data_IF_304813250212
#
_entry.id   IF_304813250212
#
_cell.length_a   1.000
_cell.length_b   1.000
_cell.length_c   1.000
_cell.angle_alpha   90.00
_cell.angle_beta   90.00
_cell.angle_gamma   90.00
#
_symmetry.space_group_name_H-M   'P 1'
#
loop_
_entity.id
_entity.type
_entity.pdbx_description
1 polymer ?
#
# COMPACT_ATOMS: atom_id res chain seq x y z
N UNK A 1 18.16 27.53 18.49
CA UNK A 1 17.28 26.91 17.44
C UNK A 1 15.71 27.57 17.70
N UNK A 2 15.11 27.65 18.53
CA UNK A 2 13.77 28.44 19.41
C UNK A 2 14.23 30.15 19.13
N UNK A 3 14.86 30.40 19.19
CA UNK A 3 14.44 31.90 18.71
C UNK A 3 14.64 31.87 17.12
N UNK A 4 15.77 31.67 16.61
CA UNK A 4 15.97 31.52 15.25
C UNK A 4 14.30 31.00 14.56
N UNK A 5 13.65 30.09 14.80
CA UNK A 5 12.62 29.38 14.73
C UNK A 5 10.99 30.72 14.59
N UNK A 6 11.58 31.77 16.10
CA UNK A 6 10.72 32.47 16.06
C UNK A 6 10.68 33.85 15.02
N UNK A 7 11.77 33.17 14.24
CA UNK A 7 11.62 34.66 12.96
C UNK A 7 11.95 34.10 11.45
N UNK A 8 11.48 32.78 11.52
CA UNK A 8 11.14 32.06 10.47
C UNK A 8 12.43 31.58 9.30
N UNK A 9 13.81 31.81 10.63
CA UNK A 9 14.95 31.17 10.15
C UNK A 9 15.51 29.80 10.48
N UNK A 10 14.51 28.67 9.22
CA UNK A 10 14.41 27.33 9.82
C UNK A 10 15.78 26.53 9.65
N UNK A 11 16.70 26.92 8.62
CA UNK A 11 17.84 26.67 8.71
C UNK A 11 19.03 26.51 9.31
N UNK A 12 18.69 28.44 9.94
CA UNK A 12 19.45 28.58 11.27
C UNK A 12 19.36 27.82 12.22
N UNK A 13 17.53 27.53 12.71
CA UNK A 13 17.32 27.06 14.03
C UNK A 13 18.11 25.70 14.19
N UNK A 14 17.94 25.19 12.83
CA UNK A 14 18.35 23.53 12.83
C UNK A 14 19.74 23.54 12.80
N UNK A 15 20.83 24.52 12.25
CA UNK A 15 21.89 24.16 12.85
C UNK A 15 22.21 24.82 14.12
N UNK A 16 21.60 25.71 14.96
CA UNK A 16 21.92 25.72 16.21
C UNK A 16 21.05 24.29 16.73
N UNK A 17 20.59 23.92 17.17
CA UNK A 17 19.77 22.64 17.33
C UNK A 17 20.70 21.61 17.16
N UNK A 18 21.71 21.27 15.61
CA UNK A 18 22.63 20.60 15.92
C UNK A 18 23.45 20.91 16.71
N UNK A 19 24.50 22.18 16.94
CA UNK A 19 25.20 22.44 17.63
C UNK A 19 25.11 22.17 19.54
N UNK A 20 23.89 22.06 19.79
CA UNK A 20 22.98 21.72 20.83
C UNK A 20 23.45 19.86 20.88
N UNK A 21 23.14 19.56 19.81
CA UNK A 21 23.31 18.35 20.03
C UNK A 21 24.35 17.74 20.27
N UNK A 22 25.71 18.83 19.63
CA UNK A 22 27.12 18.08 19.70
C UNK A 22 27.83 18.43 21.07
N UNK A 23 26.97 19.59 21.79
CA UNK A 23 27.37 20.06 23.05
C UNK A 23 26.42 18.76 24.34
N UNK A 24 25.35 18.38 24.04
CA UNK A 24 25.31 17.17 24.65
C UNK A 24 26.33 16.05 24.27
N UNK A 25 26.23 15.51 22.77
CA UNK A 25 27.29 14.63 23.34
C UNK A 25 28.39 14.38 24.06
N UNK A 26 28.83 15.46 23.60
CA UNK A 26 30.59 15.86 24.55
C UNK A 26 30.48 15.84 26.01
N UNK A 27 28.93 15.89 26.69
CA UNK A 27 28.24 15.99 28.18
C UNK A 27 27.99 14.70 28.75
N UNK A 28 27.83 13.76 27.50
CA UNK A 28 27.26 12.03 27.54
C UNK A 28 26.15 12.23 27.88
N UNK A 29 25.15 13.00 27.37
CA UNK A 29 24.13 13.11 27.59
C UNK A 29 22.99 13.32 26.74
N UNK A 30 22.28 12.05 26.66
CA UNK A 30 21.62 10.97 25.51
C UNK A 30 20.65 11.62 25.04
N UNK A 31 19.99 12.11 26.09
CA UNK A 31 18.58 12.87 26.55
C UNK A 31 18.06 13.82 25.52
N UNK A 32 19.19 14.90 26.26
CA UNK A 32 19.19 15.93 25.22
C UNK A 32 20.11 15.79 24.16
N UNK A 33 20.50 14.85 23.82
CA UNK A 33 21.18 14.76 22.20
C UNK A 33 20.16 14.29 21.47
N UNK A 34 19.75 12.93 21.73
CA UNK A 34 18.01 12.98 20.96
C UNK A 34 17.36 13.97 20.83
N UNK A 35 16.67 14.61 21.48
CA UNK A 35 15.63 15.99 22.05
C UNK A 35 16.57 16.81 21.09
N UNK A 36 17.74 17.45 20.67
CA UNK A 36 18.11 18.42 19.41
C UNK A 36 18.14 17.76 18.61
N UNK A 37 18.38 16.42 18.31
CA UNK A 37 18.34 15.72 16.91
C UNK A 37 16.99 16.24 16.50
N UNK A 38 15.99 15.78 17.29
CA UNK A 38 14.48 15.70 16.86
C UNK A 38 14.12 17.19 16.61
N UNK A 39 14.48 18.21 17.01
CA UNK A 39 14.50 19.62 16.75
C UNK A 39 14.89 20.34 15.75
N UNK A 40 16.06 19.44 15.54
CA UNK A 40 16.82 19.80 14.14
C UNK A 40 16.14 18.99 13.06
N UNK A 41 15.17 17.83 13.18
CA UNK A 41 14.44 17.33 11.81
C UNK A 41 13.51 17.67 11.94
N UNK A 42 12.76 18.75 12.94
CA UNK A 42 11.55 19.39 12.48
C UNK A 42 11.87 20.52 11.83
N UNK A 43 13.43 21.50 12.71
CA UNK A 43 13.33 22.25 12.16
C UNK A 43 13.86 22.03 10.30
N UNK A 44 14.70 21.41 9.99
CA UNK A 44 14.93 21.04 8.74
C UNK A 44 13.53 20.55 7.95
N UNK A 45 12.73 20.28 8.05
CA UNK A 45 11.21 19.66 7.00
C UNK A 45 10.94 21.29 7.07
N UNK A 46 10.83 22.14 8.22
CA UNK A 46 10.63 23.85 7.65
C UNK A 46 10.91 24.16 6.65
N UNK A 47 12.39 23.89 6.89
CA UNK A 47 13.56 24.50 5.88
C UNK A 47 12.92 23.78 4.40
N UNK A 48 12.68 22.80 4.06
CA UNK A 48 12.56 21.88 3.03
C UNK A 48 13.67 21.29 2.82
N UNK A 49 14.08 20.62 3.62
CA UNK A 49 15.44 19.90 3.57
C UNK A 49 15.66 18.27 4.01
N UNK A 50 14.56 17.48 3.05
CA UNK A 50 14.12 16.13 3.36
C UNK A 50 15.28 15.53 3.83
N UNK A 51 16.21 15.26 2.73
CA UNK A 51 17.56 14.33 3.89
C UNK A 51 18.08 14.74 5.25
N UNK A 52 17.97 15.61 5.18
CA UNK A 52 18.89 16.19 6.52
C UNK A 52 17.63 15.80 7.73
N UNK A 53 16.16 15.83 7.29
CA UNK A 53 15.16 15.24 8.06
C UNK A 53 15.53 13.90 8.76
N UNK A 54 15.18 13.23 7.52
CA UNK A 54 15.57 11.72 7.49
C UNK A 54 16.67 11.57 8.53
N UNK A 55 18.08 12.14 8.12
CA UNK A 55 19.41 11.60 9.02
C UNK A 55 19.20 12.47 10.69
N UNK A 56 18.61 13.46 10.56
CA UNK A 56 18.11 14.17 12.41
C UNK A 56 17.22 12.85 12.67
N UNK A 57 16.37 12.03 12.07
CA UNK A 57 15.41 11.61 13.06
C UNK A 57 15.39 10.23 13.32
N UNK A 58 17.33 9.77 12.10
CA UNK A 58 17.54 8.45 11.94
C UNK A 58 18.35 8.15 13.57
N UNK A 59 19.29 9.75 13.55
CA UNK A 59 19.84 9.66 14.27
C UNK A 59 19.42 10.02 16.17
N UNK A 60 18.08 10.44 16.02
CA UNK A 60 17.65 10.59 17.38
C UNK A 60 17.37 9.25 17.48
N UNK A 61 16.28 8.70 16.90
CA UNK A 61 15.91 6.95 16.78
C UNK A 61 16.74 6.06 17.48
N UNK A 62 18.06 6.04 16.95
CA UNK A 62 19.11 5.62 17.15
C UNK A 62 19.60 5.66 18.97
N UNK A 63 19.78 6.89 19.64
CA UNK A 63 20.24 7.89 20.41
C UNK A 63 18.98 7.20 21.29
N UNK A 64 17.19 7.15 21.07
CA UNK A 64 16.37 6.73 22.34
C UNK A 64 16.38 5.25 22.06
N UNK A 65 16.63 4.23 20.93
CA UNK A 65 16.82 2.88 21.18
C UNK A 65 18.02 2.46 22.13
N UNK A 66 18.39 3.12 22.19
CA UNK A 66 20.04 2.33 23.07
C UNK A 66 19.67 3.19 24.10
N UNK A 67 18.46 3.86 25.06
CA UNK A 67 18.68 4.44 26.53
C UNK A 67 17.81 2.93 27.32
N UNK A 68 18.42 3.14 28.19
CA UNK A 68 17.09 2.25 29.10
C UNK A 68 15.82 3.26 29.35
N UNK A 69 14.88 2.50 29.38
CA UNK A 69 13.69 2.90 29.21
C UNK A 69 13.10 2.74 30.78
N UNK A 70 13.55 3.23 31.98
CA UNK A 70 13.23 3.14 33.07
C UNK A 70 11.67 4.37 32.82
N UNK A 71 10.51 3.78 33.39
CA UNK A 71 9.09 4.54 33.16
C UNK A 71 9.02 5.59 33.94
N UNK A 72 10.15 5.19 35.25
CA UNK A 72 9.96 6.60 36.02
C UNK A 72 11.01 7.90 35.55
N UNK A 73 11.64 7.86 34.40
CA UNK A 73 12.37 9.08 33.95
C UNK A 73 11.82 9.59 33.13
N UNK A 74 11.61 11.25 33.48
CA UNK A 74 10.82 12.36 32.52
C UNK A 74 11.22 12.28 31.66
N UNK A 75 12.80 12.31 31.49
CA UNK A 75 13.65 13.26 30.49
C UNK A 75 13.63 12.25 29.20
N UNK A 76 13.76 10.39 29.63
CA UNK A 76 13.52 10.06 28.69
C UNK A 76 12.07 9.42 28.07
N UNK A 77 11.35 9.48 29.15
CA UNK A 77 9.88 9.49 28.45
C UNK A 77 9.36 10.50 27.55
N UNK A 78 10.14 11.97 27.93
CA UNK A 78 9.36 12.88 27.25
C UNK A 78 10.00 13.20 25.92
N UNK A 79 11.28 12.88 25.84
CA UNK A 79 12.01 12.87 24.45
C UNK A 79 11.53 11.96 23.83
N UNK A 80 11.25 10.29 23.86
CA UNK A 80 10.74 9.22 23.41
C UNK A 80 9.16 9.88 22.85
N UNK A 81 8.13 10.46 23.38
CA UNK A 81 7.22 10.47 23.26
C UNK A 81 7.04 11.75 21.92
N UNK A 82 7.64 12.92 22.27
CA UNK A 82 7.73 14.07 21.55
C UNK A 82 8.42 13.78 20.47
N UNK A 83 9.75 12.98 20.52
CA UNK A 83 9.96 12.66 18.90
C UNK A 83 9.01 11.69 18.58
N UNK A 84 8.36 10.74 18.90
CA UNK A 84 7.53 9.91 18.16
C UNK A 84 6.24 11.48 17.42
N UNK A 85 5.80 11.68 18.65
CA UNK A 85 4.80 12.71 18.01
C UNK A 85 5.31 13.66 16.69
N UNK A 86 6.56 14.46 17.13
CA UNK A 86 7.02 14.95 15.55
C UNK A 86 7.32 14.32 14.81
N UNK A 87 8.01 13.14 14.54
CA UNK A 87 7.56 12.20 13.76
C UNK A 87 6.61 11.67 12.75
N UNK A 88 5.32 11.73 13.77
CA UNK A 88 4.13 11.25 13.40
C UNK A 88 3.36 12.36 12.42
N UNK A 89 3.53 13.49 12.97
CA UNK A 89 3.12 14.84 12.76
C UNK A 89 4.50 15.18 11.12
N UNK A 90 4.97 14.59 10.90
CA UNK A 90 5.76 15.39 9.69
C UNK A 90 5.42 14.12 8.77
N UNK A 91 5.36 12.98 8.84
CA UNK A 91 4.91 12.09 7.79
C UNK A 91 3.75 12.00 7.74
N UNK A 92 2.46 12.43 8.53
CA UNK A 92 1.26 12.88 7.91
C UNK A 92 1.41 13.58 6.86
N UNK A 93 1.86 14.94 7.43
CA UNK A 93 1.64 15.86 6.68
C UNK A 93 2.57 16.48 4.96
N UNK A 94 3.57 15.03 4.88
CA UNK A 94 4.16 14.98 3.84
C UNK A 94 3.21 13.96 3.05
N UNK A 95 2.77 13.23 3.97
CA UNK A 95 1.49 11.91 3.23
C UNK A 95 0.82 12.07 2.87
N UNK A 96 -0.29 13.23 3.30
CA UNK A 96 -1.84 13.58 3.58
C UNK A 96 -1.76 14.83 2.70
N UNK A 97 -0.57 15.42 3.31
CA UNK A 97 -0.95 17.06 2.72
C UNK A 97 -1.43 17.91 3.98
N UNK A 98 -1.59 17.20 4.72
CA UNK A 98 -2.34 18.05 6.35
C UNK A 98 -2.23 16.79 7.77
N UNK A 99 -1.94 17.32 8.53
CA UNK A 99 -1.60 16.51 9.87
C UNK A 99 -3.25 15.81 10.10
N UNK A 100 -2.55 14.84 10.80
CA UNK A 100 -4.12 13.69 11.48
C UNK A 100 -4.65 14.90 12.27
N UNK A 101 -5.92 15.32 12.28
CA UNK A 101 -7.27 15.86 12.93
C UNK A 101 -6.65 15.73 14.59
N UNK A 102 -6.29 14.65 15.13
CA UNK A 102 -5.70 14.34 16.60
C UNK A 102 -4.52 15.22 16.58
N UNK A 103 -3.60 15.32 16.04
CA UNK A 103 -2.61 15.75 16.31
C UNK A 103 -2.11 17.55 16.39
N UNK A 104 -1.74 17.59 17.08
CA UNK A 104 -1.00 18.83 17.51
C UNK A 104 0.00 19.29 16.93
N UNK A 105 0.13 20.85 16.05
CA UNK A 105 1.22 21.20 15.51
C UNK A 105 2.05 21.16 16.52
N UNK A 106 3.49 20.78 16.04
CA UNK A 106 4.88 20.79 17.04
C UNK A 106 5.55 22.24 16.98
N UNK A 107 6.09 23.18 18.18
CA UNK A 107 6.79 24.19 18.45
C UNK A 107 8.31 24.14 18.30
N UNK A 108 8.69 24.48 18.19
CA UNK A 108 10.57 24.68 18.26
C UNK A 108 10.68 24.63 19.55
N UNK A 109 11.64 23.66 19.55
CA UNK A 109 12.37 22.83 20.51
C UNK A 109 11.30 22.39 21.40
N UNK A 110 10.37 21.96 20.92
CA UNK A 110 9.87 21.11 21.89
C UNK A 110 10.06 19.36 22.60
N UNK A 111 11.27 18.94 22.19
CA UNK A 111 11.98 17.82 22.55
C UNK A 111 12.79 18.38 23.61
N UNK A 112 13.43 19.84 22.87
CA UNK A 112 14.87 20.07 24.08
C UNK A 112 14.31 21.12 24.80
N UNK A 113 13.30 21.27 25.22
CA UNK A 113 12.52 22.12 26.45
C UNK A 113 13.08 21.70 27.58
N UNK A 114 13.60 22.80 28.69
CA UNK A 114 13.86 22.23 29.99
C UNK A 114 12.36 22.34 30.58
N UNK A 115 11.20 22.87 30.65
CA UNK A 115 10.16 22.89 30.96
C UNK A 115 9.53 21.70 30.51
N UNK A 116 9.44 20.33 31.05
CA UNK A 116 8.85 19.21 31.01
C UNK A 116 7.65 18.78 31.94
N UNK A 117 6.48 19.02 31.16
CA UNK A 117 5.16 18.61 31.66
C UNK A 117 4.92 17.04 32.51
N UNK A 118 4.98 16.59 33.37
CA UNK A 118 5.29 15.62 33.86
C UNK A 118 3.68 14.72 33.79
N UNK A 119 3.25 15.14 33.60
CA UNK A 119 1.53 14.78 33.29
C UNK A 119 1.97 13.87 31.83
N UNK A 120 3.14 14.03 31.11
CA UNK A 120 3.40 13.05 30.04
C UNK A 120 3.51 11.49 30.77
N UNK A 121 4.00 11.45 32.14
CA UNK A 121 3.86 9.98 32.56
C UNK A 121 2.95 9.23 32.89
N UNK A 122 1.34 9.90 32.75
CA UNK A 122 0.43 9.42 33.24
C UNK A 122 -0.65 9.03 31.76
N UNK A 123 -0.17 9.20 30.51
CA UNK A 123 -0.42 8.90 29.66
C UNK A 123 0.01 7.57 29.14
N UNK A 124 -1.13 6.42 28.60
CA UNK A 124 -1.16 5.12 27.95
C UNK A 124 0.18 5.28 26.84
N UNK A 125 0.85 3.75 27.66
CA UNK A 125 2.16 3.16 26.91
C UNK A 125 1.78 2.75 25.30
N UNK A 126 3.11 3.77 24.90
CA UNK A 126 2.79 3.31 23.45
C UNK A 126 4.39 2.30 23.13
N UNK A 127 4.25 1.11 22.39
CA UNK A 127 5.69 0.41 21.95
C UNK A 127 6.13 1.02 21.59
N UNK A 128 7.81 1.56 21.47
CA UNK A 128 9.05 1.77 20.62
C UNK A 128 8.28 1.78 18.97
N UNK A 129 8.29 0.48 18.88
CA UNK A 129 8.06 -0.46 17.28
C UNK A 129 7.20 0.34 16.28
N UNK A 130 6.45 1.61 17.49
CA UNK A 130 5.33 2.09 16.43
C UNK A 130 6.10 3.39 15.58
N UNK A 131 6.97 4.13 16.40
CA UNK A 131 8.09 5.27 15.74
C UNK A 131 8.99 4.64 15.20
N UNK A 132 9.62 3.35 14.93
CA UNK A 132 10.17 2.60 14.26
C UNK A 132 9.20 2.98 12.87
N UNK A 133 8.65 1.92 13.29
CA UNK A 133 7.37 1.99 12.05
C UNK A 133 7.52 3.21 11.15
N UNK A 134 7.39 4.30 11.90
CA UNK A 134 6.97 5.53 11.19
C UNK A 134 7.97 6.63 10.80
N UNK A 135 9.12 6.21 11.39
CA UNK A 135 10.98 6.47 10.41
C UNK A 135 10.72 5.53 8.99
N UNK A 136 10.53 4.11 9.12
CA UNK A 136 10.23 3.39 7.75
C UNK A 136 9.02 4.12 7.00
N UNK A 137 8.39 4.33 7.52
CA UNK A 137 6.80 5.17 6.62
C UNK A 137 7.18 6.19 5.98
N UNK A 138 8.09 7.22 6.87
CA UNK A 138 8.86 8.03 6.10
C UNK A 138 9.61 8.62 5.14
N UNK A 139 10.74 7.11 5.32
CA UNK A 139 11.76 7.48 4.67
C UNK A 139 10.89 6.43 3.16
N UNK A 140 9.46 5.88 3.28
CA UNK A 140 9.46 5.83 2.08
C UNK A 140 8.30 6.34 1.04
N UNK A 141 7.53 7.39 1.76
CA UNK A 141 6.89 8.24 1.78
C UNK A 141 7.50 9.46 0.93
N UNK A 142 9.04 9.47 1.58
CA UNK A 142 9.86 10.47 0.54
C UNK A 142 10.77 10.20 -0.50
N UNK A 143 10.80 8.49 -0.96
CA UNK A 143 11.07 7.70 -1.43
C UNK A 143 12.59 8.09 -1.45
N UNK A 144 13.18 7.61 -0.50
CA UNK A 144 14.67 7.94 -0.08
C UNK A 144 14.64 6.27 -0.23
N UNK A 145 16.24 6.40 0.49
CA UNK A 145 16.95 5.17 0.62
C UNK A 145 16.40 4.51 1.89
N UNK A 146 15.70 3.53 1.96
CA UNK A 146 15.17 2.21 2.72
C UNK A 146 16.45 2.08 3.77
N UNK A 147 16.92 2.90 4.68
CA UNK A 147 17.93 2.75 5.76
C UNK A 147 17.10 2.03 6.85
N UNK A 148 16.31 2.70 7.55
CA UNK A 148 15.63 1.86 8.62
C UNK A 148 14.67 0.98 8.96
N UNK A 149 14.39 0.72 7.43
CA UNK A 149 14.07 -0.45 7.26
C UNK A 149 15.15 -1.85 7.14
N UNK A 150 16.22 -1.17 6.48
CA UNK A 150 17.58 -2.31 6.67
C UNK A 150 18.02 -2.70 7.96
N UNK A 151 17.80 -1.45 8.84
CA UNK A 151 18.68 -1.50 10.72
C UNK A 151 16.98 -2.06 11.28
N UNK A 152 15.59 -1.46 10.99
CA UNK A 152 14.85 -2.10 11.97
C UNK A 152 13.85 -2.92 11.65
N UNK A 153 13.54 -3.06 9.72
CA UNK A 153 12.93 -4.39 9.63
C UNK A 153 12.74 -5.60 10.03
N UNK A 154 13.87 -6.34 10.40
CA UNK A 154 13.68 -7.54 11.45
C UNK A 154 13.27 -7.73 12.60
N UNK A 155 13.63 -6.47 13.60
CA UNK A 155 12.52 -6.83 14.39
C UNK A 155 11.25 -5.91 15.04
N UNK A 156 10.82 -5.46 13.81
CA UNK A 156 9.12 -5.25 13.33
C UNK A 156 8.55 -6.52 12.84
N UNK A 157 9.43 -7.27 12.11
CA UNK A 157 9.02 -8.56 11.81
C UNK A 157 8.61 -9.56 12.50
N UNK A 158 9.83 -9.51 13.86
CA UNK A 158 9.60 -10.58 14.94
C UNK A 158 8.44 -10.07 15.89
N UNK A 159 8.11 -8.64 15.96
CA UNK A 159 7.14 -8.24 16.81
C UNK A 159 5.78 -9.12 17.13
N UNK A 160 5.61 -8.96 18.42
CA UNK A 160 4.55 -10.07 18.89
C UNK A 160 3.07 -8.84 18.80
N UNK A 161 3.32 -7.78 18.71
CA UNK A 161 2.42 -6.74 18.65
C UNK A 161 1.35 -6.88 17.41
N UNK A 162 0.19 -7.60 17.04
CA UNK A 162 -0.46 -8.25 15.73
C UNK A 162 -0.72 -6.40 14.88
N UNK A 163 -0.69 -5.10 16.01
CA UNK A 163 -0.83 -3.84 15.31
C UNK A 163 0.56 -3.81 14.46
N UNK A 164 1.38 -3.71 14.80
CA UNK A 164 2.66 -3.76 13.98
C UNK A 164 2.77 -4.53 12.86
N UNK A 165 2.82 -6.00 12.74
CA UNK A 165 2.33 -6.62 11.47
C UNK A 165 1.23 -6.21 10.13
N UNK A 166 0.09 -5.35 10.97
CA UNK A 166 -0.39 -4.96 10.42
C UNK A 166 -0.05 -3.57 9.51
N UNK A 167 0.78 -2.84 10.17
CA UNK A 167 1.48 -1.99 9.57
C UNK A 167 2.63 -2.43 8.81
N UNK A 168 3.49 -3.10 8.95
CA UNK A 168 4.56 -3.85 7.73
C UNK A 168 4.14 -4.36 6.66
N UNK A 169 3.13 -5.63 7.12
CA UNK A 169 2.61 -5.95 5.67
C UNK A 169 2.65 -5.38 4.55
N UNK A 170 1.16 -4.26 4.40
CA UNK A 170 1.31 -3.68 3.53
C UNK A 170 2.50 -2.63 3.03
N UNK A 171 3.80 -2.29 3.56
CA UNK A 171 4.78 -1.96 3.13
C UNK A 171 5.44 -3.17 1.91
N UNK A 172 5.57 -4.42 2.58
CA UNK A 172 5.89 -5.33 2.36
C UNK A 172 5.63 -5.62 0.50
N UNK A 173 4.05 -5.66 0.63
CA UNK A 173 3.35 -5.99 0.08
C UNK A 173 3.41 -5.09 -1.11
N UNK A 174 3.67 -3.28 -0.89
CA UNK A 174 3.93 -2.51 -2.12
C UNK A 174 5.57 -2.64 -2.38
N UNK A 175 6.62 -3.33 -2.10
CA UNK A 175 7.81 -3.52 -2.17
C UNK A 175 7.70 -4.76 -3.12
N UNK A 176 6.63 -6.08 -2.84
CA UNK A 176 6.64 -6.55 -3.93
C UNK A 176 6.39 -6.54 -4.80
N UNK A 177 5.48 -5.91 -5.27
CA UNK A 177 4.28 -5.39 -6.46
C UNK A 177 5.40 -4.39 -7.09
N UNK A 178 5.73 -3.82 -6.31
CA UNK A 178 7.24 -2.71 -7.26
C UNK A 178 8.28 -3.49 -7.68
N UNK A 179 9.22 -3.90 -6.55
CA UNK A 179 10.10 -5.16 -7.12
C UNK A 179 10.01 -6.18 -8.51
N UNK A 180 8.20 -6.68 -8.42
CA UNK A 180 8.11 -7.66 -8.95
C UNK A 180 8.93 -8.91 -8.42
N UNK A 181 8.77 -8.92 -6.89
CA UNK A 181 9.51 -9.79 -6.08
C UNK A 181 7.82 -10.90 -5.44
N UNK A 182 7.05 -11.21 -6.26
CA UNK A 182 6.01 -11.80 -6.02
C UNK A 182 5.93 -13.16 -5.44
N UNK A 183 7.13 -14.10 -5.67
CA UNK A 183 7.20 -15.31 -5.16
C UNK A 183 6.90 -15.57 -3.81
N UNK A 184 7.12 -14.69 -2.97
CA UNK A 184 6.86 -15.01 -1.25
C UNK A 184 5.17 -14.25 -1.05
N UNK A 185 4.76 -14.16 -2.01
CA UNK A 185 3.24 -13.65 -1.28
C UNK A 185 2.17 -14.13 -0.49
N UNK A 186 2.47 -15.42 -0.71
CA UNK A 186 1.69 -16.54 0.15
C UNK A 186 1.77 -15.80 1.43
N UNK A 187 3.19 -16.01 1.69
CA UNK A 187 4.02 -15.55 3.21
C UNK A 187 3.31 -14.42 3.55
N UNK A 188 3.19 -13.26 2.75
CA UNK A 188 3.12 -12.09 3.12
C UNK A 188 1.65 -11.51 3.53
N UNK A 189 0.60 -12.50 2.79
CA UNK A 189 -0.71 -12.38 3.04
C UNK A 189 -0.99 -13.16 4.39
N UNK A 190 -0.16 -14.54 4.67
CA UNK A 190 -0.47 -15.13 5.52
C UNK A 190 -0.20 -14.38 6.93
N UNK A 191 0.87 -13.52 6.74
CA UNK A 191 1.45 -12.90 8.11
C UNK A 191 0.26 -11.20 8.27
N UNK A 192 -0.69 -10.83 7.54
CA UNK A 192 -1.22 -9.61 7.57
C UNK A 192 -2.42 -10.22 8.06
N UNK A 193 -2.94 -11.23 7.34
CA UNK A 193 -4.14 -12.03 7.67
C UNK A 193 -4.26 -12.87 8.92
N UNK A 194 -3.06 -13.07 9.65
CA UNK A 194 -2.84 -13.54 11.37
C UNK A 194 -2.96 -12.43 12.06
N UNK A 195 -2.18 -11.18 11.60
CA UNK A 195 -2.52 -10.07 12.11
C UNK A 195 -3.88 -8.98 12.11
N UNK A 196 -4.06 -9.42 11.60
CA UNK A 196 -5.79 -8.95 11.20
C UNK A 196 -7.10 -9.41 11.95
N UNK A 197 -6.31 -11.01 12.10
CA UNK A 197 -7.48 -11.78 12.32
C UNK A 197 -6.91 -11.44 14.33
N UNK A 198 -5.66 -11.58 14.62
CA UNK A 198 -5.30 -11.33 15.61
C UNK A 198 -5.93 -9.88 16.38
N UNK A 199 -5.76 -8.60 15.80
CA UNK A 199 -5.93 -6.99 16.19
C UNK A 199 -7.57 -7.15 15.96
N UNK A 200 -8.51 -7.96 15.12
CA UNK A 200 -10.16 -7.94 15.59
C UNK A 200 -10.40 -8.33 17.16
N UNK A 201 -9.60 -9.43 17.58
CA UNK A 201 -9.29 -10.36 18.87
C UNK A 201 -9.44 -9.86 19.59
N UNK A 202 -8.31 -8.62 19.42
CA UNK A 202 -8.07 -7.99 20.55
C UNK A 202 -9.14 -6.90 20.62
N UNK A 203 -9.66 -6.25 19.88
CA UNK A 203 -10.74 -5.61 19.81
C UNK A 203 -12.29 -5.82 20.37
N UNK A 204 -12.54 -6.89 20.07
CA UNK A 204 -13.63 -7.72 20.44
C UNK A 204 -13.54 -8.13 21.94
N UNK A 205 -12.01 -8.33 22.23
CA UNK A 205 -11.70 -8.75 23.96
C UNK A 205 -11.79 -6.94 24.80
N UNK A 206 -11.84 -6.22 24.09
CA UNK A 206 -11.57 -4.74 24.57
C UNK A 206 -9.95 -4.55 25.44
N UNK A 207 -9.16 -5.21 24.42
CA UNK A 207 -8.18 -5.12 25.27
C UNK A 207 -7.38 -3.95 24.51
N UNK A 208 -5.96 -3.70 25.24
CA UNK A 208 -5.17 -2.32 24.77
C UNK A 208 -5.02 -2.61 23.17
N UNK A 209 -4.88 -1.58 22.17
CA UNK A 209 -4.47 -1.91 20.88
C UNK A 209 -2.97 -2.24 20.62
N UNK A 210 -2.47 -2.17 21.57
CA UNK A 210 -1.20 -2.04 21.35
C UNK A 210 -0.74 -3.93 22.48
N UNK A 211 -1.61 -4.81 22.75
CA UNK A 211 -1.52 -5.86 23.45
C UNK A 211 -1.13 -6.59 22.70
N UNK A 212 0.15 -7.93 23.22
CA UNK A 212 -0.03 -8.63 22.78
C UNK A 212 -0.84 -10.16 22.98
N UNK A 213 -1.12 -10.88 21.72
CA UNK A 213 -1.93 -12.18 22.11
C UNK A 213 -1.07 -12.97 22.78
N UNK A 214 -0.91 -13.46 23.89
CA UNK A 214 -1.03 -14.42 24.50
C UNK A 214 -0.94 -16.16 24.09
N UNK A 215 -1.94 -15.54 23.78
CA UNK A 215 -2.46 -17.09 22.44
C UNK A 215 -2.55 -16.89 21.14
N UNK A 216 -1.90 -17.83 20.10
CA UNK A 216 -1.71 -17.76 18.53
C UNK A 216 -3.37 -17.89 18.67
N UNK A 217 -3.51 -17.39 17.35
CA UNK A 217 -4.91 -17.06 16.58
C UNK A 217 -5.21 -18.48 15.63
N UNK A 218 -6.51 -18.70 16.36
CA UNK A 218 -7.04 -20.14 15.64
C UNK A 218 -7.01 -20.00 14.00
N UNK A 219 -5.83 -21.07 13.54
CA UNK A 219 -6.38 -21.46 12.16
C UNK A 219 -7.47 -21.63 11.74
N UNK A 220 -8.80 -21.58 11.99
CA UNK A 220 -9.87 -21.50 11.93
C UNK A 220 -10.94 -19.86 11.57
N UNK A 221 -10.16 -19.50 12.49
CA UNK A 221 -10.58 -18.17 12.78
C UNK A 221 -10.10 -17.20 11.01
N UNK A 222 -8.23 -17.90 10.89
CA UNK A 222 -7.27 -17.30 10.04
C UNK A 222 -7.91 -17.80 8.46
N UNK A 223 -8.36 -19.13 8.36
CA UNK A 223 -9.05 -19.32 7.22
C UNK A 223 -10.65 -18.60 6.67
N UNK A 224 -11.24 -18.97 8.18
CA UNK A 224 -12.40 -18.16 7.79
C UNK A 224 -12.34 -16.47 7.46
N UNK A 225 -11.28 -15.75 8.27
CA UNK A 225 -10.88 -14.61 7.36
C UNK A 225 -10.45 -14.72 5.82
N UNK A 226 -9.39 -15.55 5.53
CA UNK A 226 -9.32 -15.61 4.02
C UNK A 226 -9.80 -15.13 3.09
N UNK A 227 -11.49 -16.50 3.55
CA UNK A 227 -12.28 -16.46 2.39
C UNK A 227 -13.47 -15.12 2.32
N UNK A 228 -13.51 -14.68 3.75
CA UNK A 228 -14.92 -13.54 3.76
C UNK A 228 -14.16 -12.31 3.49
N UNK A 229 -13.15 -11.52 3.60
CA UNK A 229 -12.23 -10.37 3.60
C UNK A 229 -10.95 -10.38 2.66
N UNK A 230 -11.20 -10.99 1.22
CA UNK A 230 -10.86 -11.26 0.01
C UNK A 230 -9.00 -11.13 0.04
N UNK A 231 -8.91 -11.91 0.65
CA UNK A 231 -7.36 -12.70 1.06
C UNK A 231 -6.89 -13.09 0.36
N UNK A 232 -7.48 -14.23 -0.41
CA UNK A 232 -7.53 -15.16 -1.40
C UNK A 232 -7.51 -15.08 -2.54
N UNK A 233 -8.55 -14.43 -3.31
CA UNK A 233 -8.61 -13.98 -4.96
C UNK A 233 -7.87 -12.20 -4.92
N UNK A 234 -8.52 -11.20 -4.41
CA UNK A 234 -7.56 -10.18 -4.42
C UNK A 234 -6.12 -10.22 -4.65
N UNK A 235 -5.13 -10.63 -3.95
CA UNK A 235 -4.24 -10.21 -3.70
C UNK A 235 -3.34 -11.27 -5.19
N UNK A 236 -3.69 -12.40 -5.37
CA UNK A 236 -3.24 -13.27 -6.30
C UNK A 236 -3.79 -13.24 -7.57
N UNK A 237 -5.24 -12.67 -7.86
CA UNK A 237 -5.48 -11.98 -8.95
C UNK A 237 -4.42 -10.47 -9.52
N UNK A 238 -4.29 -9.55 -8.51
CA UNK A 238 -3.23 -8.47 -8.52
C UNK A 238 -2.14 -8.72 -8.91
N UNK A 239 -2.03 -9.68 -8.66
CA UNK A 239 0.09 -10.25 -8.59
C UNK A 239 -0.11 -10.60 -9.91
N UNK A 240 -1.43 -11.45 -10.20
CA UNK A 240 -1.54 -12.07 -12.07
C UNK A 240 -1.57 -11.43 -12.63
N UNK A 241 -3.00 -10.25 -12.65
CA UNK A 241 -2.85 -8.97 -13.19
C UNK A 241 -1.10 -8.39 -13.60
N UNK A 242 -0.18 -8.08 -12.31
CA UNK A 242 0.97 -7.58 -12.74
C UNK A 242 1.73 -8.14 -13.00
N UNK A 243 1.42 -9.74 -13.63
CA UNK A 243 2.96 -10.47 -14.25
C UNK A 243 2.24 -10.99 -15.77
N UNK A 244 1.08 -10.81 -15.72
CA UNK A 244 0.28 -10.47 -17.30
C UNK A 244 0.97 -9.63 -18.04
N UNK A 245 1.17 -8.15 -17.44
CA UNK A 245 1.68 -7.14 -18.11
C UNK A 245 2.68 -6.80 -18.31
N UNK A 246 3.73 -8.26 -17.45
CA UNK A 246 5.27 -7.50 -17.61
C UNK A 246 5.70 -7.99 -19.30
N UNK A 247 6.92 -8.04 -19.89
CA UNK A 247 7.68 -8.41 -21.15
C UNK A 247 7.72 -9.75 -21.18
N UNK A 248 7.88 -10.75 -19.73
CA UNK A 248 7.93 -12.14 -19.65
C UNK A 248 6.69 -12.58 -18.98
N UNK A 249 5.57 -12.75 -19.16
CA UNK A 249 4.58 -13.16 -18.53
C UNK A 249 4.55 -14.98 -18.10
N UNK A 250 5.81 -15.08 -17.66
CA UNK A 250 5.67 -16.85 -17.05
C UNK A 250 4.61 -16.53 -15.86
N UNK A 251 3.47 -16.88 -15.89
CA UNK A 251 2.41 -16.79 -14.63
C UNK A 251 2.99 -18.27 -13.30
N UNK A 252 3.38 -19.41 -14.48
CA UNK A 252 3.33 -20.54 -13.83
C UNK A 252 4.72 -20.62 -12.70
N UNK A 253 5.85 -19.94 -13.23
CA UNK A 253 6.29 -19.69 -12.55
C UNK A 253 6.60 -19.34 -10.97
N UNK A 254 5.30 -18.21 -11.17
CA UNK A 254 5.17 -17.71 -9.62
C UNK A 254 4.02 -18.43 -9.40
N UNK A 255 3.25 -18.72 -9.80
CA UNK A 255 1.36 -20.36 -9.13
C UNK A 255 3.03 -21.71 -8.40
N UNK A 256 4.02 -21.88 -9.56
CA UNK A 256 4.87 -23.30 -8.92
C UNK A 256 5.55 -22.39 -7.50
N UNK A 257 6.31 -21.19 -7.30
CA UNK A 257 6.66 -20.43 -6.39
C UNK A 257 5.59 -20.76 -5.20
N UNK A 258 4.53 -19.95 -5.77
CA UNK A 258 3.21 -19.84 -4.53
C UNK A 258 2.96 -21.31 -3.82
N UNK A 259 2.45 -22.25 -4.90
CA UNK A 259 2.69 -23.83 -4.21
C UNK A 259 4.24 -24.38 -3.37
N UNK A 260 5.00 -23.97 -3.71
CA UNK A 260 6.37 -24.05 -2.48
C UNK A 260 5.80 -23.42 -1.10
N UNK A 261 5.28 -22.14 -1.05
CA UNK A 261 5.00 -21.30 -0.05
C UNK A 261 4.03 -22.05 0.74
N UNK A 262 3.12 -22.57 0.15
CA UNK A 262 1.82 -23.03 0.44
C UNK A 262 2.07 -23.55 1.81
N UNK A 263 2.57 -24.59 2.11
CA UNK A 263 2.89 -25.73 2.78
C UNK A 263 2.80 -25.66 4.03
N UNK A 264 2.89 -24.56 4.86
CA UNK A 264 3.06 -23.81 6.29
C UNK A 264 2.10 -23.13 6.56
N UNK A 265 1.10 -22.90 5.60
CA UNK A 265 0.06 -21.92 5.54
C UNK A 265 -1.29 -22.74 6.49
N UNK A 266 -1.99 -22.06 7.00
CA UNK A 266 -3.40 -22.41 7.64
C UNK A 266 -4.38 -22.75 6.52
N UNK A 267 -4.35 -22.27 5.89
CA UNK A 267 -5.31 -21.86 4.34
C UNK A 267 -5.03 -22.47 2.96
N UNK A 268 -3.86 -23.52 3.12
CA UNK A 268 -3.13 -24.09 2.45
C UNK A 268 -4.05 -24.49 1.11
N UNK A 269 -5.39 -25.47 1.61
CA UNK A 269 -6.04 -26.09 0.21
C UNK A 269 -6.69 -25.27 -0.31
N UNK A 270 -7.55 -23.74 0.53
CA UNK A 270 -7.77 -22.84 -0.48
C UNK A 270 -6.42 -22.40 -1.20
N UNK A 271 -5.53 -21.94 -0.97
CA UNK A 271 -4.63 -21.79 -1.96
C UNK A 271 -4.58 -22.92 -3.19
N UNK A 272 -4.34 -24.01 -2.89
CA UNK A 272 -3.89 -25.03 -3.78
C UNK A 272 -5.31 -25.46 -4.45
N UNK A 273 -6.56 -24.96 -4.12
CA UNK A 273 -7.42 -24.77 -4.94
C UNK A 273 -7.78 -23.71 -5.88
N UNK A 274 -7.63 -22.88 -5.68
CA UNK A 274 -6.85 -21.46 -6.50
C UNK A 274 -5.82 -21.31 -7.38
N UNK A 275 -4.33 -22.24 -7.07
CA UNK A 275 -4.16 -22.23 -8.11
C UNK A 275 -4.35 -23.65 -9.02
N UNK A 276 -5.07 -24.31 -8.36
CA UNK A 276 -4.94 -25.29 -9.73
C UNK A 276 -6.39 -24.66 -10.84
N UNK A 277 -7.00 -23.78 -10.15
CA UNK A 277 -8.23 -23.03 -11.37
C UNK A 277 -7.10 -22.00 -11.98
N UNK A 278 -6.14 -21.40 -11.95
CA UNK A 278 -5.52 -20.71 -12.79
C UNK A 278 -4.17 -21.33 -13.48
N UNK A 279 -4.50 -22.29 -13.23
CA UNK A 279 -3.47 -23.42 -14.43
C UNK A 279 -4.67 -24.00 -15.67
N UNK A 280 -5.63 -24.38 -14.87
CA UNK A 280 -6.83 -24.78 -15.73
C UNK A 280 -7.54 -23.48 -16.90
N UNK A 281 -7.21 -22.55 -16.31
CA UNK A 281 -7.73 -21.45 -17.29
C UNK A 281 -6.49 -20.57 -18.35
N UNK A 282 -5.46 -20.76 -17.77
CA UNK A 282 -4.19 -20.15 -18.45
C UNK A 282 -3.99 -21.24 -19.48
N UNK A 283 -4.35 -22.66 -19.39
CA UNK A 283 -4.11 -23.68 -20.28
C UNK A 283 -5.07 -23.32 -21.71
N UNK A 284 -6.28 -23.06 -20.90
CA UNK A 284 -7.85 -23.11 -22.15
C UNK A 284 -7.75 -22.08 -23.12
N UNK A 285 -8.60 -22.81 -24.14
CA UNK A 285 -8.40 -21.94 -25.47
C UNK A 285 -9.26 -20.57 -25.06
N UNK A 286 -8.88 -19.57 -26.30
CA UNK A 286 -10.29 -18.77 -26.66
C UNK A 286 -11.60 -19.25 -26.26
N UNK A 287 -11.73 -19.92 -26.97
CA UNK A 287 -13.50 -20.68 -27.31
C UNK A 287 -13.64 -20.97 -25.73
N UNK A 288 -12.78 -22.04 -25.16
CA UNK A 288 -13.05 -22.51 -23.93
C UNK A 288 -13.62 -21.08 -22.65
N UNK A 289 -12.55 -20.36 -22.65
CA UNK A 289 -12.96 -19.06 -22.19
C UNK A 289 -13.94 -18.01 -22.08
N UNK A 290 -14.25 -18.47 -23.73
CA UNK A 290 -15.42 -17.09 -24.16
C UNK A 290 -16.51 -18.00 -23.43
N UNK A 291 -16.75 -19.89 -23.67
CA UNK A 291 -17.57 -20.42 -22.93
C UNK A 291 -18.05 -20.65 -21.79
N UNK A 292 -17.00 -20.31 -21.12
CA UNK A 292 -17.37 -20.12 -19.45
C UNK A 292 -17.83 -18.52 -18.69
N UNK A 293 -17.49 -17.72 -19.96
CA UNK A 293 -18.38 -16.10 -19.49
C UNK A 293 -19.51 -16.10 -20.29
N UNK A 294 -19.94 -17.64 -20.82
CA UNK A 294 -21.48 -17.23 -21.48
C UNK A 294 -22.20 -18.41 -20.46
N UNK A 295 -21.61 -19.06 -19.48
CA UNK A 295 -22.63 -19.53 -18.57
C UNK A 295 -23.24 -19.29 -17.07
N UNK A 296 -24.29 -19.24 -17.08
CA UNK A 296 -24.92 -19.00 -16.17
C UNK A 296 -24.51 -19.39 -14.79
N UNK A 297 -23.65 -20.61 -14.74
CA UNK A 297 -23.67 -21.13 -13.86
C UNK A 297 -22.21 -21.12 -12.93
N UNK A 298 -21.57 -20.19 -13.94
CA UNK A 298 -19.74 -20.13 -13.19
C UNK A 298 -19.59 -19.30 -11.80
N UNK A 299 -19.04 -19.77 -11.36
CA UNK A 299 -18.41 -19.41 -9.83
C UNK A 299 -17.83 -17.48 -9.95
N UNK A 300 -17.91 -16.66 -9.26
CA UNK A 300 -17.23 -15.07 -9.45
C UNK A 300 -15.81 -15.34 -9.73
N UNK A 301 -15.44 -15.95 -9.00
CA UNK A 301 -13.82 -16.33 -8.97
C UNK A 301 -13.00 -16.88 -10.16
N UNK A 302 -14.06 -17.91 -10.39
CA UNK A 302 -13.58 -18.60 -12.14
C UNK A 302 -13.73 -17.29 -13.34
N UNK A 303 -15.29 -16.69 -13.16
CA UNK A 303 -14.68 -15.50 -13.93
C UNK A 303 -13.77 -14.34 -13.98
N UNK A 304 -13.13 -14.11 -12.64
CA UNK A 304 -12.20 -12.84 -12.85
C UNK A 304 -11.04 -13.82 -13.24
N UNK A 305 -10.65 -15.03 -13.11
CA UNK A 305 -9.41 -15.78 -13.61
C UNK A 305 -9.46 -15.82 -15.05
N UNK A 306 -10.79 -16.03 -15.94
CA UNK A 306 -11.18 -16.19 -17.24
C UNK A 306 -10.94 -14.94 -17.48
N UNK A 307 -11.57 -13.62 -17.14
CA UNK A 307 -11.39 -12.38 -17.58
C UNK A 307 -9.97 -12.27 -17.78
N UNK A 308 -9.16 -12.32 -16.80
CA UNK A 308 -7.42 -12.25 -16.82
C UNK A 308 -7.14 -13.03 -18.02
N UNK A 309 -7.00 -14.06 -18.21
CA UNK A 309 -7.04 -14.83 -19.36
C UNK A 309 -7.50 -14.67 -20.63
N UNK A 310 -8.80 -13.89 -20.96
CA UNK A 310 -9.22 -13.53 -22.07
C UNK A 310 -8.16 -12.36 -22.58
N UNK A 311 -8.13 -10.94 -21.26
CA UNK A 311 -7.10 -10.41 -21.59
C UNK A 311 -5.79 -10.42 -22.51
N UNK A 312 -5.25 -11.75 -22.62
CA UNK A 312 -3.78 -12.14 -22.92
C UNK A 312 -4.42 -12.97 -24.27
N UNK A 313 -5.67 -13.02 -24.54
CA UNK A 313 -6.03 -13.85 -25.98
C UNK A 313 -6.89 -12.48 -26.98
N UNK A 314 -6.37 -11.11 -26.93
CA UNK A 314 -6.53 -10.23 -27.52
C UNK A 314 -7.29 -10.49 -28.70
N UNK A 315 -6.48 -11.03 -29.86
CA UNK A 315 -6.91 -11.34 -31.14
C UNK A 315 -7.76 -11.98 -31.35
N UNK A 316 -7.86 -13.37 -30.65
CA UNK A 316 -8.72 -14.15 -30.65
C UNK A 316 -9.95 -13.93 -30.37
N UNK A 317 -10.30 -13.15 -29.50
CA UNK A 317 -11.65 -12.91 -28.88
C UNK A 317 -12.34 -12.25 -29.35
N UNK A 318 -13.81 -12.10 -29.71
CA UNK A 318 -14.83 -11.10 -29.13
C UNK A 318 -14.97 -10.00 -29.08
N UNK A 319 -14.93 -9.11 -29.73
CA UNK A 319 -14.97 -7.54 -28.89
C UNK A 319 -16.07 -7.48 -27.72
N UNK A 320 -16.99 -8.11 -27.75
CA UNK A 320 -17.76 -8.14 -26.63
C UNK A 320 -17.45 -9.04 -25.53
N UNK A 321 -16.98 -10.31 -25.67
CA UNK A 321 -16.29 -10.80 -24.98
C UNK A 321 -15.01 -10.11 -23.80
N UNK A 322 -14.02 -9.66 -24.61
CA UNK A 322 -13.19 -8.70 -24.58
C UNK A 322 -13.88 -7.40 -23.04
N UNK A 323 -14.65 -6.89 -23.80
CA UNK A 323 -15.22 -5.77 -22.65
C UNK A 323 -16.09 -6.03 -21.89
N UNK A 324 -16.80 -7.03 -21.82
CA UNK A 324 -17.17 -8.17 -20.43
C UNK A 324 -15.95 -8.46 -19.60
N UNK A 325 -14.78 -8.81 -20.53
CA UNK A 325 -13.60 -8.97 -19.29
C UNK A 325 -12.96 -8.30 -18.66
N UNK A 326 -12.94 -6.84 -19.30
CA UNK A 326 -11.97 -5.51 -18.77
C UNK A 326 -13.18 -5.71 -17.88
N UNK A 327 -14.71 -5.17 -18.44
CA UNK A 327 -15.52 -4.66 -17.10
C UNK A 327 -15.39 -5.07 -15.98
N UNK A 328 -15.12 -6.92 -15.78
CA UNK A 328 -15.09 -7.39 -14.62
C UNK A 328 -14.06 -7.05 -13.64
N UNK A 329 -12.73 -6.94 -14.28
CA UNK A 329 -11.72 -6.81 -13.96
C UNK A 329 -11.56 -5.23 -13.18
N UNK A 330 -11.94 -4.24 -14.03
CA UNK A 330 -11.95 -3.42 -13.75
C UNK A 330 -13.28 -2.93 -12.08
N UNK A 331 -14.31 -3.68 -12.21
CA UNK A 331 -15.39 -3.39 -11.21
C UNK A 331 -14.48 -4.53 -10.20
N UNK A 332 -14.17 -5.34 -10.29
CA UNK A 332 -13.59 -6.14 -9.18
C UNK A 332 -11.99 -5.35 -8.38
N UNK A 333 -11.17 -4.26 -8.74
CA UNK A 333 -10.09 -3.40 -8.70
C UNK A 333 -10.20 -1.85 -8.40
N UNK A 334 -11.42 -1.66 -8.60
CA UNK A 334 -11.87 -0.05 -8.67
C UNK A 334 -12.96 0.12 -7.69
N UNK A 335 -13.59 -0.94 -7.32
CA UNK A 335 -14.19 -1.26 -5.89
C UNK A 335 -13.30 -0.98 -4.56
N UNK A 336 -12.75 -1.99 -4.65
CA UNK A 336 -11.28 -2.57 -3.66
C UNK A 336 -10.20 -2.30 -3.79
N UNK A 337 -10.36 -1.00 -2.43
CA UNK A 337 -8.92 0.13 -2.52
C UNK A 337 -8.09 -0.62 -1.89
N UNK A 338 -8.30 -1.89 -1.29
CA UNK A 338 -6.80 -2.56 -0.66
C UNK A 338 -5.99 -3.48 -1.93
N UNK A 339 -6.18 -3.79 -2.86
CA UNK A 339 -5.84 -4.77 -4.15
C UNK A 339 -5.55 -3.53 -5.14
N UNK A 340 -6.84 -2.52 -5.66
CA UNK A 340 -6.59 -1.97 -7.03
C UNK A 340 -5.20 -1.00 -6.86
N UNK A 341 -4.58 0.00 -6.01
CA UNK A 341 -3.59 0.81 -5.80
C UNK A 341 -2.49 0.07 -6.52
N UNK A 342 -2.21 -1.78 -6.23
CA UNK A 342 -1.35 -2.00 -6.58
C UNK A 342 -0.93 -2.66 -8.47
N UNK A 343 -1.70 -2.10 -8.65
CA UNK A 343 -2.22 -2.36 -10.37
C UNK A 343 -3.02 -1.75 -11.14
N UNK A 344 -3.20 -0.73 -10.84
CA UNK A 344 -4.05 0.32 -11.06
C UNK A 344 -3.34 0.88 -12.41
N UNK A 345 -1.84 1.11 -12.55
CA UNK A 345 -1.67 1.49 -13.65
C UNK A 345 -1.37 -0.08 -14.76
N UNK A 346 -1.20 -0.86 -14.35
CA UNK A 346 -0.87 -2.25 -15.14
C UNK A 346 -2.05 -2.05 -15.71
N UNK A 347 -3.58 -2.23 -15.38
CA UNK A 347 -4.42 -2.93 -15.53
C UNK A 347 -4.91 -1.12 -16.70
N UNK A 348 -4.56 -0.33 -16.39
CA UNK A 348 -4.67 1.08 -17.48
C UNK A 348 -3.82 0.91 -18.93
N UNK A 349 -2.93 0.30 -18.83
CA UNK A 349 -1.95 -0.11 -19.82
C UNK A 349 -2.43 -1.34 -20.30
N UNK A 350 -3.23 -2.76 -19.97
CA UNK A 350 -3.53 -3.58 -20.14
C UNK A 350 -4.69 -3.19 -20.69
N UNK A 351 -5.56 -2.77 -20.40
CA UNK A 351 -7.23 -2.24 -21.27
C UNK A 351 -7.02 -1.39 -22.45
N UNK A 352 -6.00 -0.93 -22.13
CA UNK A 352 -5.92 0.83 -23.75
C UNK A 352 -5.44 -0.18 -24.68
N UNK A 353 -3.88 -0.93 -24.08
CA UNK A 353 -3.77 -1.89 -24.92
C UNK A 353 -4.62 -3.18 -26.07
N UNK A 354 -5.37 -3.76 -25.39
CA UNK A 354 -5.72 -4.56 -26.08
C UNK A 354 -7.33 -4.03 -26.82
N UNK A 355 -7.76 -2.67 -26.12
CA UNK A 355 -8.38 -1.78 -27.46
C UNK A 355 -7.41 -1.62 -28.30
N UNK A 356 -6.65 -0.61 -28.29
CA UNK A 356 -5.69 -0.31 -29.54
C UNK A 356 -5.61 -1.58 -30.79
N UNK A 357 -5.48 -2.89 -29.91
CA UNK A 357 -4.66 -3.67 -30.76
C UNK A 357 -6.51 -4.04 -31.65
N UNK A 358 -7.44 -4.52 -30.75
CA UNK A 358 -8.78 -4.21 -31.35
C UNK A 358 -9.43 -2.94 -32.69
N UNK A 359 -8.90 -1.51 -32.10
CA UNK A 359 -9.29 -0.57 -33.50
C UNK A 359 -8.19 -0.99 -34.59
N UNK A 360 -7.45 -1.58 -34.60
CA UNK A 360 -6.74 -1.99 -36.18
C UNK A 360 -7.36 -2.46 -36.82
N UNK A 361 -8.48 -3.49 -36.16
CA UNK A 361 -9.47 -4.09 -37.31
C UNK A 361 -10.71 -3.25 -37.15
N UNK A 362 -10.64 -1.86 -38.02
CA UNK A 362 -12.12 -1.00 -37.72
C UNK A 362 -13.26 -1.31 -38.82
N UNK A 363 -13.29 -2.44 -39.72
CA UNK A 363 -14.55 -3.17 -39.69
C UNK A 363 -15.13 -4.02 -38.86
N UNK A 364 -14.45 -4.59 -37.90
CA UNK A 364 -15.01 -5.47 -36.78
C UNK A 364 -15.85 -4.25 -36.08
N UNK A 365 -15.97 -2.92 -36.12
CA UNK A 365 -16.25 -2.07 -35.16
C UNK A 365 -17.87 -1.23 -35.88
N UNK A 366 -18.72 -0.77 -34.98
CA UNK A 366 -19.89 -0.29 -35.75
C UNK A 366 -19.80 1.26 -35.96
N UNK A 367 -19.56 1.77 -36.73
CA UNK A 367 -19.42 3.18 -37.50
C UNK A 367 -18.09 3.59 -37.22
N UNK A 368 -17.46 2.94 -37.96
CA UNK A 368 -15.94 2.89 -37.31
C UNK A 368 -15.24 4.69 -37.84
N UNK A 369 -15.92 5.26 -38.82
CA UNK A 369 -15.27 6.30 -38.79
C UNK A 369 -15.66 7.35 -37.45
N UNK A 370 -16.63 7.51 -36.57
CA UNK A 370 -17.01 8.02 -35.90
C UNK A 370 -16.26 7.18 -34.54
N UNK A 371 -16.91 5.82 -34.00
CA UNK A 371 -16.47 5.71 -32.61
C UNK A 371 -15.18 5.12 -32.40
N UNK A 372 -13.76 4.52 -33.64
CA UNK A 372 -12.67 4.45 -33.29
C UNK A 372 -11.68 5.84 -33.30
N UNK A 373 -11.81 6.98 -34.15
CA UNK A 373 -10.62 8.11 -33.41
C UNK A 373 -11.50 8.33 -31.66
N UNK A 374 -12.72 8.16 -31.14
CA UNK A 374 -13.02 8.21 -29.88
C UNK A 374 -12.02 7.04 -29.16
N UNK A 375 -12.05 5.93 -29.34
CA UNK A 375 -11.73 5.14 -28.74
C UNK A 375 -10.10 5.27 -28.34
N UNK A 376 -9.36 5.60 -29.92
CA UNK A 376 -7.76 5.55 -29.93
C UNK A 376 -7.12 6.92 -29.30
N UNK A 377 -8.43 8.02 -29.08
CA UNK A 377 -8.18 8.87 -28.02
C UNK A 377 -8.35 8.55 -26.94
N UNK A 378 -9.20 7.63 -26.32
CA UNK A 378 -9.22 7.35 -25.11
C UNK A 378 -8.02 6.38 -24.50
N UNK A 379 -7.77 5.42 -25.43
CA UNK A 379 -5.88 4.45 -25.39
C UNK A 379 -5.21 5.42 -25.20
N UNK A 380 -5.39 6.73 -25.40
CA UNK A 380 -3.47 7.49 -25.75
C UNK A 380 -3.87 8.69 -24.66
N UNK A 381 -4.77 8.57 -23.62
CA UNK A 381 -4.75 9.60 -22.10
C UNK A 381 -3.21 8.80 -22.15
N UNK A 382 -2.14 9.88 -21.61
CA UNK A 382 -1.21 9.35 -21.45
C UNK A 382 -1.14 9.10 -19.18
N UNK A 383 -1.73 9.62 -18.98
CA UNK A 383 -1.79 8.98 -17.11
C UNK A 383 -2.61 7.47 -17.13
N UNK A 384 -1.75 6.71 -16.65
CA UNK A 384 -2.46 5.66 -16.70
C UNK A 384 -2.66 5.07 -15.04
N UNK A 385 -4.19 5.48 -15.21
CA UNK A 385 -5.64 5.12 -14.18
C UNK A 385 -6.60 4.23 -14.41
N UNK A 386 -7.07 4.35 -12.87
CA UNK A 386 -8.76 3.58 -13.50
C UNK A 386 -9.70 4.47 -14.01
N UNK A 387 -9.17 5.75 -14.32
CA UNK A 387 -9.86 6.90 -15.01
C UNK A 387 -9.65 6.68 -16.54
N UNK A 388 -8.37 6.29 -17.13
CA UNK A 388 -7.85 5.94 -18.31
C UNK A 388 -8.71 4.58 -18.86
N UNK A 389 -8.82 3.81 -17.73
CA UNK A 389 -9.48 2.31 -18.01
C UNK A 389 -11.08 2.91 -18.22
N UNK A 390 -11.70 3.33 -17.25
CA UNK A 390 -12.86 3.76 -17.32
C UNK A 390 -13.67 4.18 -18.65
N UNK A 391 -12.62 5.36 -19.16
CA UNK A 391 -12.46 6.53 -20.50
C UNK A 391 -12.55 5.48 -21.75
N UNK A 392 -11.52 4.35 -21.36
CA UNK A 392 -11.68 3.35 -22.86
C UNK A 392 -12.76 2.19 -22.60
N UNK A 393 -13.16 2.00 -21.59
CA UNK A 393 -14.12 1.00 -21.82
C UNK A 393 -15.45 1.51 -22.33
N UNK A 394 -16.14 2.76 -22.03
CA UNK A 394 -17.14 3.74 -22.52
C UNK A 394 -16.84 3.93 -24.02
N UNK A 395 -15.78 4.29 -24.20
CA UNK A 395 -15.14 4.48 -25.93
C UNK A 395 -16.16 2.94 -26.66
N UNK A 396 -14.80 1.92 -25.95
CA UNK A 396 -15.07 0.18 -26.57
C UNK A 396 -16.51 -0.11 -26.80
N UNK A 397 -17.64 0.54 -25.78
CA UNK A 397 -18.95 -0.09 -25.73
C UNK A 397 -19.71 0.56 -26.85
N UNK A 398 -19.48 1.51 -26.52
CA UNK A 398 -19.85 2.42 -27.98
C UNK A 398 -19.37 1.82 -29.40
N UNK A 399 -18.15 1.89 -29.63
CA UNK A 399 -17.67 1.08 -30.80
C UNK A 399 -18.43 -0.21 -31.25
N UNK A 400 -18.67 -0.89 -29.96
CA UNK A 400 -19.15 -2.23 -30.38
C UNK A 400 -20.65 -2.77 -30.52
N UNK A 401 -21.51 -1.26 -30.31
CA UNK A 401 -22.56 -1.20 -30.52
C UNK A 401 -23.03 -2.08 -29.27
N UNK A 402 -22.53 -1.89 -27.79
CA UNK A 402 -23.22 -2.67 -26.64
C UNK A 402 -23.14 -1.70 -25.67
N UNK A 403 -24.76 -1.96 -25.12
CA UNK A 403 -24.82 -0.71 -23.78
C UNK A 403 -24.66 -1.38 -22.97
N UNK A 404 -23.40 -0.62 -21.79
CA UNK A 404 -23.57 -1.28 -20.54
C UNK A 404 -24.49 -0.66 -20.16
N UNK A 405 -24.65 -1.54 -18.60
CA UNK A 405 -25.68 -1.34 -17.60
C UNK A 405 -25.16 0.09 -17.06
N UNK A 406 -27.17 0.84 -17.08
CA UNK A 406 -26.42 2.26 -16.82
C UNK A 406 -25.78 2.77 -15.01
N UNK A 407 -25.64 1.53 -14.16
CA UNK A 407 -25.32 1.91 -12.68
C UNK A 407 -23.54 1.77 -13.00
N UNK A 408 -23.12 0.52 -14.18
CA UNK A 408 -21.87 0.65 -14.39
C UNK A 408 -21.41 2.04 -15.54
N UNK A 409 -22.03 2.19 -16.07
CA UNK A 409 -21.35 3.51 -16.56
C UNK A 409 -21.76 4.81 -15.92
N UNK A 410 -22.37 5.19 -15.34
CA UNK A 410 -22.65 6.08 -14.25
C UNK A 410 -21.67 6.24 -13.48
N UNK A 411 -20.81 4.82 -13.05
CA UNK A 411 -19.50 4.75 -12.51
C UNK A 411 -18.15 5.07 -13.30
N UNK A 412 -18.15 4.71 -13.88
CA UNK A 412 -17.38 4.82 -14.96
C UNK A 412 -17.45 6.34 -15.40
N UNK A 413 -18.01 7.14 -15.92
CA UNK A 413 -18.24 8.16 -15.85
C UNK A 413 -17.20 8.94 -14.84
N UNK A 414 -18.10 8.50 -13.56
CA UNK A 414 -17.32 9.14 -12.09
C UNK A 414 -16.06 9.28 -12.43
N UNK A 415 -15.69 7.91 -12.41
CA UNK A 415 -13.87 7.46 -12.52
C UNK A 415 -12.76 8.16 -13.37
N UNK A 416 -13.92 8.15 -14.63
CA UNK A 416 -12.91 9.28 -15.70
C UNK A 416 -13.30 10.57 -15.01
N UNK A 417 -14.16 11.00 -14.50
CA UNK A 417 -14.37 12.34 -14.60
C UNK A 417 -13.34 12.89 -12.67
N UNK A 418 -12.82 12.13 -12.15
CA UNK A 418 -11.69 11.91 -10.95
C UNK A 418 -10.84 12.57 -11.81
N UNK A 419 -10.20 11.96 -12.68
CA UNK A 419 -9.13 11.74 -13.54
C UNK A 419 -8.84 13.47 -13.50
N UNK A 420 -9.55 14.19 -14.00
CA UNK A 420 -9.41 15.60 -14.28
C UNK A 420 -9.11 16.54 -13.04
N UNK A 421 -9.41 15.81 -11.88
CA UNK A 421 -9.26 16.54 -10.79
C UNK A 421 -8.14 16.74 -10.08
N UNK A 422 -6.77 15.16 -10.54
CA UNK A 422 -5.64 14.96 -9.93
C UNK A 422 -4.39 15.99 -10.71
N UNK A 423 -5.21 16.28 -12.17
CA UNK A 423 -4.37 16.91 -13.32
C UNK A 423 -4.29 18.11 -13.59
#
# INVERSE_FOLDING_TARGET
>A
GVAAAHIDKWDLAAEFFLRGYHSAVRLNNEVLAAAFQSDAAYAYWKAGCLPSVLKSFRCSIALIDDMDRDKGDLGITWVFRTTAHILSWVRSVIENGQPQAELTTPFAGMCSTPERNEQILALPEIPFEISLYFLIRLEHVCNAEPIALELYGGRLDDSRIPAIEMFMAPLHLQQAFLSGSLGRLPVVIDKLLCAYVATRKLMEDRAAPWGSLDEAVSELQVRQACLKDDFLEGPFLAALVRICHTDDPDCLRYVNQWRCFADDLSWRDELIDYLNRVEKFQGASARELSAVFLSNETNVMDLHLVSLFVTQKVSEVAPFVLLQAHVYLLDKFSQTSTWGKYIEEALSRMIASGWAEKAKARFALCSPQLTVPELENACSIKLECFGKSAAVLLAAATAIGSRLPQAVAERYLSLRDSMSKEA
#
